data_IF_414923851962
#
_entry.id   IF_414923851962
#
_cell.length_a   1.000
_cell.length_b   1.000
_cell.length_c   1.000
_cell.angle_alpha   90.00
_cell.angle_beta   90.00
_cell.angle_gamma   90.00
#
_symmetry.space_group_name_H-M   'P 1'
#
loop_
_entity.id
_entity.type
_entity.pdbx_description
1 polymer ?
#
# COMPACT_ATOMS: atom_id res chain seq x y z
N UNK A 1 11.54 -6.81 2.88
CA UNK A 1 11.34 -5.55 2.58
C UNK A 1 10.95 -4.90 3.60
N UNK A 2 10.59 -3.57 3.86
CA UNK A 2 10.85 -2.66 5.42
C UNK A 2 11.41 -1.33 4.45
N UNK A 3 11.81 -1.31 3.09
CA UNK A 3 12.10 -0.25 2.97
C UNK A 3 10.58 0.50 2.36
N UNK A 4 10.84 2.10 2.42
CA UNK A 4 9.66 2.77 2.54
C UNK A 4 9.52 2.82 0.32
N UNK A 5 8.45 3.27 -0.29
CA UNK A 5 8.54 3.72 -1.41
C UNK A 5 7.33 4.80 -1.85
N UNK A 6 7.72 5.69 -2.85
CA UNK A 6 6.90 6.78 -3.23
C UNK A 6 6.68 6.11 -4.81
N UNK A 7 5.29 6.34 -4.54
CA UNK A 7 4.99 6.30 -6.18
C UNK A 7 4.18 7.12 -6.83
N UNK A 8 4.81 7.15 -8.04
CA UNK A 8 4.38 8.32 -8.94
C UNK A 8 3.74 8.14 -10.47
N UNK A 9 1.97 8.22 -10.96
CA UNK A 9 1.59 7.64 -11.32
C UNK A 9 0.63 9.05 -11.82
N UNK A 10 -0.24 8.44 -13.11
CA UNK A 10 -1.20 9.49 -13.77
C UNK A 10 -2.52 8.50 -13.55
N UNK A 11 -2.64 7.52 -13.34
CA UNK A 11 -4.12 6.51 -12.70
C UNK A 11 -4.69 7.30 -12.06
N UNK A 12 -5.94 7.33 -12.34
CA UNK A 12 -7.34 8.04 -11.15
C UNK A 12 -7.74 7.16 -10.52
N UNK A 13 -6.93 5.70 -10.64
CA UNK A 13 -7.38 4.74 -9.33
C UNK A 13 -6.61 4.18 -8.77
N UNK A 14 -6.70 4.14 -7.57
CA UNK A 14 -5.45 3.13 -6.73
C UNK A 14 -5.73 1.63 -6.81
N UNK A 15 -5.09 0.65 -7.48
CA UNK A 15 -4.93 -0.89 -7.06
C UNK A 15 -5.46 -1.18 -5.91
N UNK A 16 -6.26 -2.01 -5.53
CA UNK A 16 -6.84 -2.28 -3.98
C UNK A 16 -5.56 -2.69 -3.11
N UNK A 17 -4.76 -3.60 -3.58
CA UNK A 17 -3.72 -3.36 -2.29
C UNK A 17 -2.57 -2.38 -2.33
N UNK A 18 -2.52 -1.82 -3.30
CA UNK A 18 -1.63 -0.46 -2.96
C UNK A 18 -2.27 0.68 -2.24
N UNK A 19 -3.74 0.71 -2.11
CA UNK A 19 -4.13 1.37 -1.53
C UNK A 19 -4.28 1.16 -0.07
N UNK A 20 -3.92 -0.31 0.32
CA UNK A 20 -4.26 -1.05 1.48
C UNK A 20 -2.82 -0.66 1.93
N UNK A 21 -1.58 -0.49 1.55
CA UNK A 21 -0.23 -0.62 1.77
C UNK A 21 0.32 0.79 2.30
N UNK A 22 -0.91 1.76 1.19
CA UNK A 22 -0.35 3.29 1.39
C UNK A 22 -1.27 3.76 2.93
N UNK A 23 -2.92 3.51 2.46
CA UNK A 23 -3.52 4.02 3.68
C UNK A 23 -3.72 3.59 4.75
N UNK A 24 -3.41 2.07 5.12
CA UNK A 24 -3.44 1.11 6.29
C UNK A 24 -2.64 1.30 7.17
N UNK A 25 -1.36 0.33 6.04
CA UNK A 25 0.03 0.26 6.59
C UNK A 25 0.93 1.41 6.62
N UNK A 26 0.51 2.56 5.58
CA UNK A 26 1.98 3.37 5.33
C UNK A 26 3.42 2.67 5.04
N UNK A 27 3.45 1.82 4.10
CA UNK A 27 4.70 1.54 3.73
C UNK A 27 4.71 2.44 2.79
N UNK A 28 3.94 2.92 1.75
CA UNK A 28 4.31 3.21 0.77
C UNK A 28 3.60 5.20 0.33
N UNK A 29 3.67 5.62 -0.51
CA UNK A 29 3.76 7.06 -0.75
C UNK A 29 2.81 7.22 -1.81
N UNK A 30 1.32 7.30 -2.18
CA UNK A 30 1.17 7.14 -3.53
C UNK A 30 0.76 8.93 -3.92
N UNK A 31 1.47 9.66 -4.84
CA UNK A 31 1.31 10.56 -5.12
C UNK A 31 0.77 11.03 -6.71
N UNK A 32 -0.23 11.54 -7.07
CA UNK A 32 -0.80 11.19 -8.52
C UNK A 32 -0.51 11.83 -9.27
N UNK A 33 -0.23 12.22 -10.33
CA UNK A 33 0.88 12.92 -11.10
C UNK A 33 -0.33 13.80 -11.90
N UNK A 34 -1.61 13.33 -11.96
CA UNK A 34 -2.90 14.42 -12.75
C UNK A 34 -2.77 15.99 -11.69
N UNK A 35 -1.83 15.89 -10.95
CA UNK A 35 -1.95 17.24 -9.75
C UNK A 35 -1.19 18.05 -11.13
N UNK A 36 -1.87 19.17 -11.54
CA UNK A 36 -1.67 19.65 -12.37
C UNK A 36 -0.30 20.48 -11.93
N UNK A 37 0.64 21.53 -13.15
CA UNK A 37 1.49 22.70 -12.74
C UNK A 37 0.79 23.39 -12.14
N UNK A 38 1.31 24.09 -10.98
CA UNK A 38 0.79 25.42 -10.55
C UNK A 38 0.52 26.57 -11.57
N UNK A 39 1.04 26.60 -12.72
CA UNK A 39 1.16 27.30 -13.89
C UNK A 39 0.16 27.18 -14.74
N UNK A 40 -0.51 25.68 -14.44
CA UNK A 40 -1.68 25.05 -15.21
C UNK A 40 -2.73 26.26 -15.83
N UNK A 41 -3.19 25.80 -16.85
CA UNK A 41 -4.75 27.24 -16.63
C UNK A 41 -5.43 25.86 -16.36
N UNK A 42 -5.68 24.98 -15.63
CA UNK A 42 -6.41 24.49 -15.40
C UNK A 42 -6.38 24.48 -13.59
N UNK A 43 -7.67 24.79 -13.41
CA UNK A 43 -8.27 25.37 -11.70
C UNK A 43 -9.09 24.01 -11.34
N UNK A 44 -9.21 23.92 -9.64
CA UNK A 44 -10.03 23.68 -9.06
C UNK A 44 -11.40 23.78 -9.31
N UNK A 45 -12.25 23.30 -8.91
CA UNK A 45 -13.74 24.55 -8.82
C UNK A 45 -13.94 24.71 -7.93
N UNK A 46 -13.02 25.71 -7.20
CA UNK A 46 -12.87 26.63 -6.29
C UNK A 46 -12.32 28.18 -7.03
N UNK A 47 -11.52 27.48 -8.29
CA UNK A 47 -10.75 28.72 -9.31
C UNK A 47 -9.54 28.72 -8.61
N UNK A 48 -8.99 27.84 -7.65
CA UNK A 48 -7.30 27.88 -7.04
C UNK A 48 -7.09 27.21 -7.99
N UNK A 49 -5.46 27.30 -7.95
CA UNK A 49 -4.59 26.25 -8.34
C UNK A 49 -4.11 24.75 -8.23
N UNK A 50 -4.59 23.84 -8.82
CA UNK A 50 -3.70 23.10 -8.43
C UNK A 50 -2.19 22.39 -8.08
N UNK A 51 -2.24 22.33 -6.69
CA UNK A 51 -0.76 22.03 -6.74
C UNK A 51 -0.27 20.68 -7.61
N UNK A 52 1.37 21.05 -7.60
CA UNK A 52 2.38 20.11 -8.89
C UNK A 52 2.52 19.01 -7.60
N UNK A 53 2.41 17.84 -8.60
CA UNK A 53 2.45 16.55 -8.08
C UNK A 53 4.20 16.21 -7.91
N UNK A 54 4.86 16.80 -8.65
CA UNK A 54 6.25 17.37 -8.90
C UNK A 54 6.51 17.38 -7.36
N UNK A 55 6.18 18.99 -7.00
CA UNK A 55 6.63 19.91 -5.85
C UNK A 55 6.21 18.50 -4.64
N UNK A 56 4.88 18.04 -4.32
CA UNK A 56 4.39 16.66 -3.69
C UNK A 56 6.09 15.35 -3.64
N UNK A 57 5.78 15.15 -4.83
CA UNK A 57 6.94 14.18 -4.92
C UNK A 57 8.64 14.63 -4.08
N UNK A 58 9.11 15.67 -4.27
CA UNK A 58 10.35 15.46 -4.13
C UNK A 58 9.92 15.87 -2.55
N UNK A 59 9.03 16.43 -1.67
CA UNK A 59 8.68 16.66 -0.01
C UNK A 59 9.12 15.72 0.54
N UNK A 60 7.78 14.61 -0.54
CA UNK A 60 8.12 13.11 0.64
C UNK A 60 9.19 12.84 0.12
N UNK A 61 10.21 12.54 -0.99
CA UNK A 61 11.79 12.01 -1.32
C UNK A 61 12.23 12.07 -0.05
N UNK A 62 12.13 13.83 0.24
CA UNK A 62 12.95 14.61 1.08
C UNK A 62 12.56 14.34 2.68
N UNK A 63 11.34 14.26 2.73
CA UNK A 63 11.47 14.08 4.13
C UNK A 63 11.86 13.03 4.75
N UNK A 64 11.85 11.55 3.65
CA UNK A 64 12.44 10.09 3.63
C UNK A 64 13.97 9.47 3.87
N UNK A 65 14.18 10.88 3.26
CA UNK A 65 15.89 11.24 3.18
C UNK A 65 16.34 11.20 3.83
N UNK A 66 15.92 12.74 4.71
CA UNK A 66 16.34 13.23 6.06
C UNK A 66 16.09 12.18 7.27
N UNK A 67 15.21 11.39 7.65
CA UNK A 67 14.60 10.60 8.56
C UNK A 67 16.26 9.92 8.81
N UNK A 68 16.83 10.12 9.91
CA UNK A 68 17.84 9.32 10.41
C UNK A 68 17.66 7.56 9.82
N UNK A 69 18.51 7.33 9.27
CA UNK A 69 18.41 5.39 8.84
C UNK A 69 17.97 5.07 9.65
N UNK A 70 18.33 5.05 10.79
CA UNK A 70 17.97 3.74 12.06
C UNK A 70 16.41 3.57 12.17
N UNK A 71 16.01 5.17 12.54
CA UNK A 71 14.75 5.63 12.77
C UNK A 71 13.73 5.43 11.53
N UNK A 72 14.11 5.69 10.16
CA UNK A 72 13.77 4.85 9.18
C UNK A 72 13.48 3.24 9.16
N UNK A 73 14.61 2.41 9.17
CA UNK A 73 14.37 1.03 9.12
C UNK A 73 13.41 0.63 10.42
N UNK A 74 13.59 1.10 11.30
CA UNK A 74 12.61 0.76 12.33
C UNK A 74 11.59 1.00 12.21
N UNK A 75 11.00 2.18 11.80
CA UNK A 75 9.27 2.15 11.51
C UNK A 75 9.29 1.55 10.67
N UNK A 76 9.58 1.66 9.26
CA UNK A 76 9.03 1.06 8.73
C UNK A 76 9.31 -0.97 8.57
N UNK A 77 10.25 -1.31 9.08
CA UNK A 77 10.47 -2.88 10.04
C UNK A 77 8.93 -3.05 10.69
N UNK A 78 8.41 -2.04 11.98
CA UNK A 78 7.40 -2.33 12.59
C UNK A 78 6.04 -1.98 11.82
N UNK A 79 6.19 -1.32 10.41
CA UNK A 79 4.79 -1.53 9.72
C UNK A 79 4.91 -2.47 8.95
N UNK A 80 5.83 -2.62 8.06
CA UNK A 80 6.35 -3.86 7.67
C UNK A 80 5.51 -5.76 8.96
N UNK A 81 6.03 -5.58 10.02
CA UNK A 81 5.49 -6.53 11.14
C UNK A 81 3.88 -6.69 10.97
N UNK A 82 3.46 -5.36 11.46
CA UNK A 82 2.06 -5.31 11.47
C UNK A 82 1.01 -6.00 10.52
N UNK A 83 1.90 -5.72 9.02
CA UNK A 83 1.27 -6.33 7.94
C UNK A 83 0.96 -7.50 7.73
N UNK A 84 2.39 -7.81 7.72
CA UNK A 84 2.42 -9.24 7.68
C UNK A 84 1.42 -10.19 9.06
N UNK A 85 1.53 -10.06 9.96
CA UNK A 85 1.26 -10.39 11.36
C UNK A 85 -0.76 -9.85 10.72
N UNK A 86 -1.34 -9.26 9.77
CA UNK A 86 -3.15 -9.25 9.62
C UNK A 86 -2.96 -10.09 8.36
N UNK A 87 -2.16 -10.24 7.45
CA UNK A 87 -1.65 -11.28 6.21
C UNK A 87 -2.08 -12.88 6.56
N UNK A 88 -2.58 -13.77 6.10
CA UNK A 88 -2.49 -15.11 5.68
C UNK A 88 -0.73 -15.25 5.27
N UNK A 89 -0.61 -16.47 5.24
CA UNK A 89 0.68 -16.86 4.82
C UNK A 89 0.27 -17.32 3.35
N UNK A 90 0.07 -17.16 2.06
CA UNK A 90 -0.58 -17.50 0.74
C UNK A 90 0.16 -19.25 0.71
N UNK A 91 1.48 -19.23 1.25
CA UNK A 91 2.38 -20.70 0.65
C UNK A 91 1.67 -21.47 1.67
N UNK A 92 1.53 -21.16 3.00
CA UNK A 92 0.56 -22.45 3.55
C UNK A 92 -0.70 -22.73 3.51
N UNK A 93 -1.59 -21.69 2.82
CA UNK A 93 -2.96 -21.80 2.11
C UNK A 93 -3.26 -22.57 1.19
N UNK A 94 -2.10 -22.72 0.63
CA UNK A 94 -1.96 -23.44 -1.06
C UNK A 94 -1.84 -24.54 -0.94
N UNK A 95 -0.76 -24.62 0.16
CA UNK A 95 -0.54 -26.31 0.08
C UNK A 95 -1.94 -26.75 1.07
N UNK A 96 -2.13 -26.69 1.93
CA UNK A 96 -3.66 -26.97 2.42
C UNK A 96 -4.40 -27.20 1.46
N UNK A 97 -4.55 -26.02 0.67
CA UNK A 97 -5.49 -26.02 -0.46
C UNK A 97 -5.55 -27.54 -1.21
N UNK A 98 -4.65 -28.01 -1.96
CA UNK A 98 -3.57 -28.49 -2.88
C UNK A 98 -4.23 -30.32 -1.98
N UNK A 99 -3.59 -30.13 -1.01
CA UNK A 99 -3.33 -31.56 -0.22
C UNK A 99 -4.78 -31.65 0.20
N UNK A 100 -6.08 -30.85 0.80
CA UNK A 100 -6.88 -31.53 0.96
C UNK A 100 -8.58 -30.78 -0.47
N UNK A 101 -7.52 -30.95 -1.94
CA UNK A 101 -9.00 -30.88 -2.43
C UNK A 101 -9.27 -32.55 -3.08
N UNK A 102 -10.52 -32.29 -3.41
CA UNK A 102 -11.94 -31.24 -3.53
C UNK A 102 -12.30 -30.46 -2.20
N UNK A 103 -12.26 -31.15 -1.38
CA UNK A 103 -12.94 -30.72 0.12
C UNK A 103 -12.69 -29.37 0.46
N UNK A 104 -11.32 -29.11 0.17
CA UNK A 104 -10.72 -27.52 0.76
C UNK A 104 -11.76 -26.37 -0.66
N UNK A 105 -11.88 -26.72 -1.60
CA UNK A 105 -12.85 -26.13 -2.08
C UNK A 105 -13.74 -25.57 -1.81
N UNK A 106 -14.74 -26.69 -1.22
CA UNK A 106 -15.98 -26.23 -0.72
C UNK A 106 -15.89 -25.89 0.71
N UNK A 107 -14.88 -26.03 1.79
CA UNK A 107 -14.31 -25.33 2.77
C UNK A 107 -14.35 -23.60 2.43
N UNK A 108 -13.54 -23.47 1.36
CA UNK A 108 -13.22 -22.24 1.30
C UNK A 108 -14.23 -21.20 0.44
N UNK A 109 -15.28 -21.71 0.25
CA UNK A 109 -16.63 -21.13 -0.41
C UNK A 109 -17.69 -20.36 0.73
N UNK A 110 -17.22 -21.10 1.66
CA UNK A 110 -17.89 -20.93 3.14
C UNK A 110 -16.82 -20.11 4.33
N UNK A 111 -15.76 -19.74 3.68
CA UNK A 111 -14.65 -19.15 4.53
C UNK A 111 -15.20 -18.07 4.91
N UNK A 112 -14.78 -18.03 6.65
CA UNK A 112 -15.24 -16.57 8.06
C UNK A 112 -14.15 -16.33 7.83
N UNK A 113 -14.00 -15.33 8.83
CA UNK A 113 -12.53 -14.60 9.33
C UNK A 113 -11.98 -16.12 10.75
N UNK A 114 -12.87 -16.46 11.21
CA UNK A 114 -11.65 -17.70 11.87
C UNK A 114 -11.01 -18.74 11.33
N UNK A 115 -11.40 -18.83 9.35
CA UNK A 115 -10.97 -19.95 8.60
C UNK A 115 -10.23 -19.53 7.98
N UNK A 116 -9.89 -18.15 8.39
CA UNK A 116 -8.72 -17.56 7.43
C UNK A 116 -7.58 -17.25 8.74
N UNK A 117 -7.71 -17.13 9.61
CA UNK A 117 -6.75 -17.17 10.91
C UNK A 117 -5.54 -18.40 11.22
N UNK A 118 -6.61 -19.78 10.50
CA UNK A 118 -5.78 -20.59 10.16
C UNK A 118 -4.62 -20.44 9.33
N UNK A 119 -4.37 -19.32 8.91
CA UNK A 119 -3.45 -19.83 7.59
C UNK A 119 -2.37 -18.07 8.12
N UNK A 120 -2.28 -17.24 9.03
CA UNK A 120 -1.32 -16.57 9.80
C UNK A 120 -0.59 -16.70 10.35
#
# INVERSE_FOLDING_TARGET
MGVPFVRFNDFVGRIGYLRELEDTYELGYGIHASVLPVDSPIRRNDGSPQPSGVEELYKRVETLVSMPSAERKATFAARREKMLSDKIDCAKFLTWFIENYPASAEETKKADEAFWERFK
#
